data_IF_452354230256
#
_entry.id   IF_452354230256
#
_cell.length_a   1.000
_cell.length_b   1.000
_cell.length_c   1.000
_cell.angle_alpha   90.00
_cell.angle_beta   90.00
_cell.angle_gamma   90.00
#
_symmetry.space_group_name_H-M   'P 1'
#
loop_
_entity.id
_entity.type
_entity.pdbx_description
1 polymer ?
#
# COMPACT_ATOMS: atom_id res chain seq x y z
N UNK A 1 -7.21 -17.83 -6.05
CA UNK A 1 -5.32 -17.50 -6.70
C UNK A 1 -4.63 -16.69 -5.94
N UNK A 2 -3.76 -16.47 -6.42
CA UNK A 2 -2.79 -14.93 -5.24
C UNK A 2 -2.48 -13.96 -6.33
N UNK A 3 -3.52 -13.25 -6.06
CA UNK A 3 -3.94 -11.73 -6.61
C UNK A 3 -3.38 -10.37 -6.17
N UNK A 4 -2.19 -9.90 -6.25
CA UNK A 4 -1.25 -9.94 -7.24
C UNK A 4 -0.13 -11.21 -7.64
N UNK A 5 -0.08 -11.85 -8.60
CA UNK A 5 1.13 -12.68 -8.13
C UNK A 5 2.61 -12.03 -7.81
N UNK A 6 3.33 -12.60 -6.57
CA UNK A 6 4.58 -12.40 -6.00
C UNK A 6 5.30 -11.92 -7.12
N UNK A 7 5.57 -12.38 -7.99
CA UNK A 7 6.45 -12.29 -9.22
C UNK A 7 6.87 -10.82 -9.89
N UNK A 8 5.18 -10.27 -10.28
CA UNK A 8 5.10 -9.28 -10.53
C UNK A 8 5.53 -8.08 -9.29
N UNK A 9 5.19 -7.98 -8.28
CA UNK A 9 5.14 -7.63 -6.69
C UNK A 9 6.92 -7.70 -6.78
N UNK A 10 7.66 -8.43 -7.00
CA UNK A 10 9.14 -8.70 -7.03
C UNK A 10 9.68 -7.90 -8.03
N UNK A 11 9.01 -7.86 -9.25
CA UNK A 11 9.85 -6.65 -10.35
C UNK A 11 9.73 -5.20 -9.75
N UNK A 12 8.95 -5.02 -8.38
CA UNK A 12 8.42 -3.20 -7.92
C UNK A 12 9.09 -2.95 -6.41
N UNK A 13 10.13 -4.00 -6.24
CA UNK A 13 10.67 -3.95 -5.15
C UNK A 13 12.20 -4.87 -5.22
N UNK A 14 13.02 -4.06 -4.34
CA UNK A 14 14.30 -4.39 -4.36
C UNK A 14 14.32 -5.51 -3.94
N UNK A 15 13.90 -5.77 -3.38
CA UNK A 15 13.97 -7.23 -2.54
C UNK A 15 12.96 -8.06 -1.79
N UNK A 16 12.35 -9.18 -1.49
CA UNK A 16 11.65 -9.50 -0.47
C UNK A 16 10.94 -9.30 0.73
N UNK A 17 13.01 -8.53 1.61
CA UNK A 17 12.55 -7.92 2.52
C UNK A 17 11.51 -6.32 2.46
N UNK A 18 12.10 -5.61 1.30
CA UNK A 18 11.67 -4.45 0.81
C UNK A 18 10.29 -4.63 0.43
N UNK A 19 9.91 -5.27 -0.18
CA UNK A 19 8.21 -5.75 -0.82
C UNK A 19 7.53 -5.42 0.67
N UNK A 20 7.66 -6.59 1.63
CA UNK A 20 6.95 -6.45 2.90
C UNK A 20 7.23 -5.44 3.96
N UNK A 21 8.13 -4.42 3.67
CA UNK A 21 8.19 -2.92 4.44
C UNK A 21 7.20 -1.99 3.58
N UNK A 22 7.47 -1.91 2.10
CA UNK A 22 6.09 -1.12 1.23
C UNK A 22 4.92 -1.64 1.69
N UNK A 23 4.37 -3.15 1.06
CA UNK A 23 3.13 -3.25 1.87
C UNK A 23 2.85 -2.88 2.86
N UNK A 24 3.66 -3.16 3.96
CA UNK A 24 3.43 -3.24 5.42
C UNK A 24 3.38 -1.73 6.26
N UNK A 25 4.12 -0.79 5.65
CA UNK A 25 3.80 0.57 5.20
C UNK A 25 2.55 1.32 5.03
N UNK A 26 2.79 1.21 3.69
CA UNK A 26 1.70 1.28 3.06
C UNK A 26 -0.20 0.87 3.71
N UNK A 27 -0.07 -0.04 3.86
CA UNK A 27 -1.25 -0.86 4.50
C UNK A 27 -1.73 0.03 6.01
N UNK A 28 -0.24 0.48 6.91
CA UNK A 28 -0.61 1.59 7.89
C UNK A 28 -1.41 2.82 7.37
N UNK A 29 -0.68 3.26 6.34
CA UNK A 29 -1.44 4.66 5.69
C UNK A 29 -2.72 4.51 5.13
N UNK A 30 -3.22 3.73 4.57
CA UNK A 30 -4.87 3.40 4.57
C UNK A 30 -5.25 2.73 5.25
N UNK A 31 -4.83 1.83 6.79
CA UNK A 31 -6.03 2.14 7.72
C UNK A 31 -6.35 3.13 8.65
N UNK A 32 -5.22 3.35 8.85
CA UNK A 32 -4.98 5.06 9.87
C UNK A 32 -6.05 6.10 8.32
N UNK A 33 -6.22 6.32 7.45
CA UNK A 33 -7.27 6.95 6.26
C UNK A 33 -9.09 6.11 6.93
N UNK A 34 -8.84 5.21 6.69
CA UNK A 34 -10.02 4.92 7.23
C UNK A 34 -10.57 4.99 8.76
N UNK A 35 -9.66 5.26 9.88
CA UNK A 35 -10.12 5.48 10.73
C UNK A 35 -10.10 6.77 11.22
N UNK A 36 -9.58 7.61 10.22
CA UNK A 36 -9.41 9.11 10.70
C UNK A 36 -10.55 10.11 9.57
N UNK A 37 -11.00 9.14 8.34
CA UNK A 37 -12.35 9.47 7.74
C UNK A 37 -13.68 10.20 8.56
N UNK A 38 -13.55 9.31 9.43
CA UNK A 38 -14.91 9.47 10.59
C UNK A 38 -14.46 10.59 11.53
N UNK A 39 -13.22 11.29 11.81
CA UNK A 39 -12.84 12.40 12.41
C UNK A 39 -12.81 13.66 11.34
N UNK A 40 -12.67 13.19 10.06
CA UNK A 40 -13.45 14.68 9.04
C UNK A 40 -11.21 14.95 8.90
N UNK A 41 -10.38 14.27 9.73
CA UNK A 41 -9.41 14.81 9.53
C UNK A 41 -8.81 13.67 8.16
N UNK A 42 -7.76 14.75 7.20
CA UNK A 42 -7.43 14.16 5.93
C UNK A 42 -5.69 14.38 5.82
N UNK A 43 -5.37 13.67 7.11
CA UNK A 43 -4.17 13.53 7.32
C UNK A 43 -3.14 12.10 6.39
N UNK A 44 -4.05 11.57 5.92
CA UNK A 44 -3.35 10.21 5.30
C UNK A 44 -4.10 10.24 4.31
N UNK A 45 -2.98 9.68 2.84
CA UNK A 45 -3.91 9.31 1.91
C UNK A 45 -4.43 8.17 1.44
N UNK A 46 -6.20 7.96 1.14
CA UNK A 46 -6.75 6.64 0.79
C UNK A 46 -5.87 6.18 -0.32
N UNK A 47 -7.11 4.61 -0.61
CA UNK A 47 -6.25 4.38 -1.55
C UNK A 47 -6.09 4.79 -3.08
N UNK A 48 -5.36 4.25 -3.67
CA UNK A 48 -4.70 4.77 -4.97
C UNK A 48 -5.34 3.96 -5.90
N UNK A 49 -6.02 2.96 -5.50
CA UNK A 49 -6.75 1.82 -6.28
C UNK A 49 -8.09 1.42 -6.25
N UNK A 50 -8.74 1.18 -7.15
CA UNK A 50 -10.14 0.84 -6.69
C UNK A 50 -10.13 -0.01 -5.57
N UNK A 51 -10.60 0.34 -5.01
CA UNK A 51 -11.15 -0.67 -3.27
C UNK A 51 -12.23 -0.15 -2.46
N UNK A 52 -12.61 -1.18 -2.10
CA UNK A 52 -13.84 -1.04 -1.21
C UNK A 52 -13.88 -0.77 0.62
N UNK A 53 -14.38 -0.54 0.99
CA UNK A 53 -13.96 -0.04 2.94
C UNK A 53 -13.97 -1.42 3.33
N UNK A 54 -14.10 -2.17 2.66
CA UNK A 54 -14.04 -3.93 3.69
C UNK A 54 -12.34 -4.46 3.24
N UNK A 55 -12.26 -4.23 1.92
CA UNK A 55 -10.86 -4.48 1.36
C UNK A 55 -9.60 -4.86 2.92
N UNK A 56 -9.21 -5.77 2.92
CA UNK A 56 -8.17 -5.62 3.66
C UNK A 56 -6.83 -4.68 3.00
N UNK A 57 -6.26 -3.79 4.21
CA UNK A 57 -5.47 -2.88 4.09
C UNK A 57 -3.84 -2.71 2.98
N UNK A 58 -4.17 -4.18 3.45
CA UNK A 58 -2.70 -4.54 2.67
C UNK A 58 -2.83 -5.44 1.28
N UNK A 59 -3.93 -5.96 1.19
CA UNK A 59 -4.23 -6.28 -0.14
C UNK A 59 -4.47 -5.05 -1.13
N UNK A 60 -4.94 -4.05 -0.57
CA UNK A 60 -4.86 -2.87 -1.82
C UNK A 60 -3.60 -2.22 -1.81
N UNK A 61 -2.70 -1.85 -0.47
CA UNK A 61 -1.35 -1.79 -1.02
C UNK A 61 -0.11 -2.69 -1.93
N UNK A 62 -0.60 -3.88 -1.64
CA UNK A 62 -0.15 -4.70 -2.93
C UNK A 62 -0.96 -4.66 -4.21
N UNK A 63 -2.23 -4.19 -4.22
CA UNK A 63 -2.31 -3.68 -5.72
C UNK A 63 -1.96 -2.52 -6.18
N UNK A 64 -1.69 -1.26 -5.53
CA UNK A 64 -1.17 0.15 -5.90
C UNK A 64 0.68 -0.52 -5.36
N UNK A 65 1.15 -1.58 -5.11
CA UNK A 65 2.81 -2.14 -5.49
C UNK A 65 2.50 -2.25 -7.53
N UNK A 66 1.60 -3.25 -7.62
CA UNK A 66 1.83 -3.73 -8.63
C UNK A 66 1.43 -2.98 -9.86
N UNK A 67 0.60 -2.19 -9.39
CA UNK A 67 0.25 -0.72 -10.46
C UNK A 67 1.02 0.27 -10.27
N UNK A 68 2.58 0.11 -9.57
CA UNK A 68 3.34 0.76 -9.95
C UNK A 68 2.63 2.60 -9.03
N UNK A 69 2.05 2.53 -8.58
CA UNK A 69 0.89 4.13 -8.21
C UNK A 69 2.15 4.30 -6.53
N UNK A 70 3.17 3.78 -6.08
CA UNK A 70 3.89 4.32 -5.29
C UNK A 70 5.62 5.01 -5.92
N UNK A 71 5.76 5.68 -5.04
CA UNK A 71 7.35 5.90 -5.27
C UNK A 71 7.84 5.73 -3.65
N UNK A 72 9.19 4.68 -3.82
CA UNK A 72 9.59 5.03 -2.21
C UNK A 72 10.88 5.91 -2.13
N UNK A 73 10.71 6.76 -1.99
CA UNK A 73 11.87 8.11 -1.28
C UNK A 73 12.79 7.09 -0.22
N UNK A 74 13.94 6.64 -0.40
CA UNK A 74 15.01 6.60 0.49
C UNK A 74 14.97 7.95 1.27
N UNK A 75 14.76 7.93 2.85
CA UNK A 75 14.74 9.01 3.52
C UNK A 75 16.44 9.66 3.38
N UNK A 76 16.54 10.91 2.54
CA UNK A 76 18.25 11.43 1.98
C UNK A 76 18.62 12.28 3.75
N UNK A 77 19.62 11.82 4.16
CA UNK A 77 20.17 12.41 5.21
C UNK A 77 20.78 13.51 5.34
#
# INVERSE_FOLDING_TARGET
MTNPPIDDLLQRADSKYALVIYAAKRARQINAYYSQLSEGLLEYVGPLVESEMTDKPLSIALHEINQGKLHTSTPEN
#
